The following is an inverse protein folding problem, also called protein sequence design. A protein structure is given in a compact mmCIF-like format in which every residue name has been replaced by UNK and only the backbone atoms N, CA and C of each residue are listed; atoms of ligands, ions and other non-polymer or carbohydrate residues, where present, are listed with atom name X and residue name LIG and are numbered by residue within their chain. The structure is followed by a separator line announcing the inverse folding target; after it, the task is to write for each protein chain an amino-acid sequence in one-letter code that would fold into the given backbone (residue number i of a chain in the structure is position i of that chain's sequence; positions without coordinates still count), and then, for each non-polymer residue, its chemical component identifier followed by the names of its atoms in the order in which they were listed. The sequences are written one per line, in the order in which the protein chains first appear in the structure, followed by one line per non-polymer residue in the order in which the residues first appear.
data_IF_408721629302
#
_entry.id   IF_408721629302
#
_cell.length_a   1.000
_cell.length_b   1.000
_cell.length_c   1.000
_cell.angle_alpha   90.00
_cell.angle_beta   90.00
_cell.angle_gamma   90.00
#
_symmetry.space_group_name_H-M   'P 1'
#
loop_
_entity.id
_entity.type
_entity.pdbx_description
1 polymer ?
#
# COMPACT_ATOMS: atom_id res chain seq x y z
N UNK A 1 -17.17 -19.92 10.03
CA UNK A 1 -15.59 -19.15 9.03
C UNK A 1 -15.28 -17.65 8.96
N UNK A 2 -14.50 -17.46 8.93
CA UNK A 2 -14.51 -16.15 9.31
C UNK A 2 -14.03 -15.17 7.35
N UNK A 3 -14.86 -13.93 6.89
CA UNK A 3 -14.87 -13.44 5.66
C UNK A 3 -14.08 -12.75 5.44
N UNK A 4 -13.42 -12.67 4.54
CA UNK A 4 -12.48 -10.91 4.29
C UNK A 4 -13.06 -10.70 2.73
N UNK A 5 -13.43 -9.26 3.33
CA UNK A 5 -14.50 -9.18 1.67
C UNK A 5 -13.18 -8.10 1.10
N UNK A 6 -13.56 -7.50 -0.04
CA UNK A 6 -12.91 -6.18 -0.44
C UNK A 6 -12.73 -5.45 0.35
N UNK A 7 -11.67 -3.96 0.39
CA UNK A 7 -11.87 -3.14 1.16
C UNK A 7 -11.28 -2.34 -0.19
N UNK A 8 -12.36 -1.42 -0.56
CA UNK A 8 -12.66 -0.23 -1.21
C UNK A 8 -13.51 1.06 -0.63
N UNK A 9 -13.07 2.34 -0.98
CA UNK A 9 -13.13 3.51 -0.59
C UNK A 9 -13.50 3.64 1.11
N UNK A 10 -12.58 2.83 1.92
CA UNK A 10 -12.48 2.92 3.10
C UNK A 10 -13.98 1.88 3.58
N UNK A 11 -14.43 1.42 3.04
CA UNK A 11 -15.64 -0.40 3.35
C UNK A 11 -15.33 -1.12 3.20
N UNK A 12 -16.04 -2.05 3.96
CA UNK A 12 -15.95 -3.21 3.37
C UNK A 12 -16.77 -3.59 2.30
N UNK A 13 -16.64 -3.92 1.76
CA UNK A 13 -17.37 -4.78 0.21
C UNK A 13 -17.70 -6.00 0.06
N UNK A 14 -18.72 -7.06 0.09
CA UNK A 14 -18.70 -8.25 -0.42
C UNK A 14 -18.60 -8.82 -1.55
N UNK A 15 -17.75 -10.04 -1.31
CA UNK A 15 -17.92 -10.62 -2.53
C UNK A 15 -18.80 -10.92 -3.54
N UNK A 16 -19.14 -11.17 -4.98
CA UNK A 16 -19.88 -11.73 -5.72
C UNK A 16 -19.63 -13.06 -5.14
N UNK A 17 -18.35 -13.63 -5.12
CA UNK A 17 -17.64 -15.20 -5.00
C UNK A 17 -16.77 -14.98 -4.17
N UNK A 18 -16.21 -16.21 -3.33
CA UNK A 18 -14.76 -16.29 -2.23
C UNK A 18 -14.46 -17.48 -2.60
N UNK A 19 -13.23 -17.73 -1.97
CA UNK A 19 -12.54 -18.83 -2.31
C UNK A 19 -11.61 -19.17 -1.21
N UNK A 20 -11.36 -20.33 -0.65
CA UNK A 20 -10.27 -20.43 1.05
C UNK A 20 -9.06 -20.35 0.45
N UNK A 21 -8.53 -19.63 1.66
CA UNK A 21 -7.52 -19.29 1.48
C UNK A 21 -6.69 -20.68 2.99
N UNK A 22 -5.63 -21.24 2.64
CA UNK A 22 -5.38 -21.98 4.29
C UNK A 22 -4.17 -22.07 4.45
N UNK A 23 -4.01 -22.53 5.38
CA UNK A 23 -2.79 -22.67 6.12
C UNK A 23 -1.68 -23.47 5.62
N UNK A 24 -0.69 -23.30 4.86
CA UNK A 24 0.23 -24.57 4.22
C UNK A 24 1.08 -25.06 4.88
N UNK A 25 1.27 -24.88 5.88
CA UNK A 25 1.64 -26.13 7.06
C UNK A 25 0.63 -27.09 8.00
N UNK A 26 -0.59 -26.81 7.80
CA UNK A 26 -1.39 -27.56 8.51
C UNK A 26 -2.46 -28.09 7.55
N UNK A 27 -2.71 -27.50 6.42
CA UNK A 27 -3.89 -27.55 5.29
C UNK A 27 -4.99 -27.21 6.02
N UNK A 28 -5.33 -26.45 6.90
CA UNK A 28 -6.32 -26.34 8.09
C UNK A 28 -6.87 -24.55 6.75
N UNK A 29 -8.52 -24.42 6.78
CA UNK A 29 -8.99 -23.80 6.05
C UNK A 29 -8.95 -21.95 7.35
N UNK A 30 -8.40 -21.28 6.95
CA UNK A 30 -7.54 -20.21 7.94
C UNK A 30 -9.49 -19.06 7.24
N UNK A 31 -9.88 -18.90 6.13
CA UNK A 31 -10.89 -17.77 5.78
C UNK A 31 -11.27 -17.94 4.73
N UNK A 32 -12.52 -17.52 3.95
CA UNK A 32 -13.25 -17.21 2.72
C UNK A 32 -12.81 -15.57 2.68
N UNK A 33 -11.68 -15.78 1.31
CA UNK A 33 -11.29 -14.42 0.68
C UNK A 33 -12.54 -14.51 -0.77
N UNK A 34 -12.98 -12.74 -0.57
CA UNK A 34 -13.93 -12.00 -1.70
C UNK A 34 -12.77 -12.33 -3.08
N UNK A 35 -13.59 -13.11 -3.88
CA UNK A 35 -12.22 -13.29 -5.07
C UNK A 35 -13.46 -12.06 -5.88
N UNK A 36 -12.04 -11.21 -6.76
CA UNK A 36 -12.49 -10.14 -7.12
C UNK A 36 -12.88 -10.26 -9.29
N UNK A 37 -13.83 -9.59 -9.42
CA UNK A 37 -13.79 -9.50 -10.78
C UNK A 37 -13.43 -8.18 -11.81
N UNK A 38 -13.79 -7.86 -12.85
CA UNK A 38 -14.07 -7.09 -13.60
C UNK A 38 -14.93 -5.28 -12.84
N UNK A 39 -15.58 -6.28 -12.59
CA UNK A 39 -16.55 -4.96 -11.46
C UNK A 39 -16.03 -4.65 -10.39
N UNK A 40 -15.07 -5.31 -9.41
CA UNK A 40 -14.99 -4.75 -8.15
C UNK A 40 -13.32 -3.75 -8.87
N UNK A 41 -12.75 -4.22 -9.53
CA UNK A 41 -11.48 -3.49 -10.14
C UNK A 41 -11.71 -2.52 -10.87
N UNK A 42 -12.89 -2.35 -11.46
CA UNK A 42 -13.82 -0.69 -11.62
C UNK A 42 -13.97 0.44 -10.81
N UNK A 43 -14.54 -0.70 -9.41
CA UNK A 43 -14.92 0.08 -8.85
C UNK A 43 -13.88 1.22 -7.76
N UNK A 44 -12.68 0.12 -7.32
CA UNK A 44 -11.85 0.30 -6.86
C UNK A 44 -10.84 1.43 -7.71
N UNK A 45 -10.32 1.26 -8.55
CA UNK A 45 -10.27 2.29 -9.92
C UNK A 45 -10.54 3.34 -9.84
N UNK A 46 -12.25 3.44 -9.94
CA UNK A 46 -13.17 4.53 -9.63
C UNK A 46 -13.11 5.68 -8.34
N UNK A 47 -12.87 4.58 -7.71
CA UNK A 47 -12.67 5.37 -6.24
C UNK A 47 -11.10 6.22 -5.98
N UNK A 48 -10.05 5.23 -5.94
CA UNK A 48 -8.77 5.59 -6.21
C UNK A 48 -9.03 7.28 -7.25
N UNK A 49 -9.24 7.11 -8.82
CA UNK A 49 -9.29 8.14 -9.37
C UNK A 49 -9.77 9.30 -9.04
N UNK A 50 -10.96 8.94 -7.52
CA UNK A 50 -11.82 10.14 -7.12
C UNK A 50 -11.14 10.78 -5.99
N UNK A 51 -10.02 9.66 -5.08
CA UNK A 51 -9.09 10.66 -4.25
C UNK A 51 -8.18 10.96 -4.90
N UNK A 52 -7.65 10.71 -6.22
CA UNK A 52 -6.05 11.19 -6.51
C UNK A 52 -5.74 12.68 -6.47
N UNK A 53 -6.81 13.58 -6.88
CA UNK A 53 -6.73 15.03 -7.08
C UNK A 53 -6.40 15.31 -5.21
N UNK A 54 -7.26 15.10 -4.43
CA UNK A 54 -7.08 15.44 -3.17
C UNK A 54 -5.63 15.23 -2.58
N UNK A 55 -4.99 13.84 -2.57
CA UNK A 55 -3.56 12.78 -2.32
C UNK A 55 -2.73 14.04 -3.15
N UNK A 56 -3.13 14.16 -4.68
CA UNK A 56 -1.92 14.60 -5.47
C UNK A 56 -1.31 16.43 -4.94
N UNK A 57 -2.93 16.94 -4.62
CA UNK A 57 -2.63 18.34 -4.06
C UNK A 57 -1.66 18.34 -2.62
N UNK A 58 -2.07 17.50 -2.04
CA UNK A 58 -1.38 17.47 -0.29
C UNK A 58 0.28 18.05 -0.65
N UNK A 59 0.31 18.89 0.13
CA UNK A 59 2.01 19.23 0.45
C UNK A 59 2.56 18.19 0.66
N UNK A 60 4.08 17.79 0.58
CA UNK A 60 5.20 16.88 0.57
C UNK A 60 5.18 16.60 2.09
N UNK A 61 5.26 17.59 2.78
CA UNK A 61 5.29 17.31 4.20
C UNK A 61 3.91 16.81 4.66
N UNK A 62 3.18 16.79 4.09
CA UNK A 62 2.00 16.16 4.78
C UNK A 62 1.75 14.60 4.49
N UNK A 63 2.17 14.54 3.02
CA UNK A 63 2.12 13.20 2.35
C UNK A 63 3.32 11.98 3.25
N UNK A 64 4.17 12.70 3.77
CA UNK A 64 5.43 11.97 4.72
C UNK A 64 4.81 11.85 5.57
N UNK A 65 4.43 12.74 6.50
CA UNK A 65 3.86 12.90 8.14
C UNK A 65 2.71 11.15 7.47
N UNK A 66 1.81 10.74 6.85
CA UNK A 66 0.89 10.49 6.31
C UNK A 66 0.95 8.53 6.42
N UNK A 67 2.35 8.93 5.50
CA UNK A 67 3.13 7.48 5.13
C UNK A 67 3.75 6.98 6.64
N UNK A 68 4.75 7.70 7.68
CA UNK A 68 5.41 8.02 8.45
C UNK A 68 4.23 6.96 9.60
N UNK A 69 3.10 7.34 9.83
CA UNK A 69 2.10 7.38 10.41
C UNK A 69 1.24 5.66 10.54
N UNK A 70 1.88 5.37 9.23
CA UNK A 70 1.44 4.61 8.79
C UNK A 70 2.30 3.10 9.04
N UNK A 71 3.81 3.27 8.79
CA UNK A 71 5.19 2.96 9.39
C UNK A 71 5.07 2.22 10.95
N UNK A 72 4.68 3.59 11.38
CA UNK A 72 4.35 3.67 13.10
C UNK A 72 3.31 2.63 13.28
N UNK A 73 1.92 2.39 12.61
CA UNK A 73 0.69 1.57 12.48
C UNK A 73 1.61 0.31 12.62
N UNK A 74 2.01 -0.07 11.65
CA UNK A 74 2.68 -1.69 11.18
C UNK A 74 3.85 -1.88 12.60
N UNK A 75 4.37 -1.16 13.17
CA UNK A 75 5.55 -1.11 14.39
C UNK A 75 4.44 -1.75 15.42
N UNK A 76 3.68 -0.92 15.63
CA UNK A 76 2.68 -1.02 16.93
C UNK A 76 2.13 -2.34 16.81
N UNK A 77 1.44 -3.26 15.27
CA UNK A 77 0.98 -4.08 15.37
C UNK A 77 2.13 -5.40 14.67
N UNK A 78 3.00 -5.01 15.16
CA UNK A 78 4.15 -6.18 14.19
C UNK A 78 3.73 -8.40 14.76
N UNK A 79 3.19 -8.05 16.22
CA UNK A 79 3.05 -9.82 16.57
C UNK A 79 1.90 -9.75 15.74
N UNK A 80 0.60 -9.35 15.66
CA UNK A 80 -0.44 -9.70 14.77
C UNK A 80 -0.42 -9.93 13.53
N UNK A 81 0.05 -9.03 12.79
CA UNK A 81 0.07 -8.84 11.26
C UNK A 81 1.47 -10.28 11.18
N UNK A 82 2.27 -10.81 11.94
CA UNK A 82 3.55 -11.17 11.63
C UNK A 82 3.14 -12.85 11.80
N UNK A 83 1.82 -13.13 12.80
CA UNK A 83 1.28 -14.34 12.59
C UNK A 83 -0.12 -14.96 11.65
N UNK A 84 -0.41 -13.67 11.21
CA UNK A 84 -1.12 -13.59 9.97
C UNK A 84 -0.92 -13.99 8.60
N UNK A 85 0.49 -13.45 9.18
CA UNK A 85 1.54 -13.48 7.52
C UNK A 85 1.96 -15.20 7.69
N UNK A 86 2.95 -15.29 8.83
CA UNK A 86 2.83 -16.88 8.95
C UNK A 86 1.89 -18.05 8.65
N UNK A 87 0.74 -17.52 9.37
CA UNK A 87 -0.25 -18.83 8.66
C UNK A 87 -0.62 -18.55 7.55
N UNK A 88 -0.71 -17.71 6.81
CA UNK A 88 -1.00 -17.75 5.26
C UNK A 88 0.19 -18.19 4.45
N UNK A 89 1.47 -17.69 4.83
CA UNK A 89 2.62 -17.78 3.74
C UNK A 89 3.19 -19.11 4.54
N UNK A 90 3.04 -19.53 5.50
CA UNK A 90 4.06 -20.68 5.55
C UNK A 90 5.22 -20.40 6.23
N UNK A 91 5.45 -18.88 6.09
CA UNK A 91 7.05 -18.59 6.58
C UNK A 91 7.26 -18.74 8.31
N UNK A 92 8.47 -19.23 8.50
CA UNK A 92 8.56 -18.95 10.08
C UNK A 92 8.35 -17.78 10.79
N UNK A 93 7.85 -18.17 12.02
CA UNK A 93 7.50 -16.62 12.75
C UNK A 93 8.52 -15.87 13.30
N UNK A 94 9.34 -16.32 13.38
CA UNK A 94 10.90 -15.45 13.38
C UNK A 94 11.39 -14.71 12.49
N UNK A 95 11.01 -15.26 11.11
CA UNK A 95 11.53 -14.71 10.11
C UNK A 95 10.08 -13.24 9.63
N UNK A 96 9.20 -13.46 9.83
CA UNK A 96 7.68 -13.05 9.36
C UNK A 96 7.66 -11.33 10.53
N UNK A 97 8.56 -11.95 11.52
CA UNK A 97 8.16 -11.54 13.13
C UNK A 97 9.33 -10.57 13.10
N UNK A 98 10.97 -10.25 12.80
CA UNK A 98 11.44 -9.69 13.40
C UNK A 98 12.54 -9.49 12.00
N UNK A 99 11.77 -9.20 10.58
CA UNK A 99 12.32 -9.40 9.67
C UNK A 99 11.77 -8.72 8.46
N UNK A 100 10.49 -9.23 7.89
CA UNK A 100 9.93 -8.87 7.08
C UNK A 100 8.74 -7.63 7.17
N UNK A 101 8.32 -7.75 8.52
CA UNK A 101 7.00 -6.68 9.07
C UNK A 101 7.59 -5.45 9.38
N UNK A 102 8.67 -5.92 10.31
CA UNK A 102 9.54 -4.61 10.48
C UNK A 102 10.23 -3.74 9.26
N UNK A 103 10.70 -4.56 8.37
CA UNK A 103 10.91 -3.98 6.70
C UNK A 103 9.91 -3.04 6.10
N UNK A 104 8.47 -3.84 5.92
CA UNK A 104 7.33 -3.50 5.85
C UNK A 104 7.25 -1.76 6.32
N UNK A 105 7.28 -1.39 7.87
CA UNK A 105 7.64 -0.09 8.10
C UNK A 105 8.73 0.42 7.88
N UNK A 106 9.51 -0.14 7.95
CA UNK A 106 10.92 0.86 7.34
C UNK A 106 10.84 1.22 6.19
N UNK A 107 10.41 0.43 5.07
CA UNK A 107 9.73 1.24 3.80
C UNK A 107 9.45 2.33 3.37
N UNK A 108 8.26 2.04 4.75
CA UNK A 108 7.45 3.71 4.79
C UNK A 108 8.27 4.57 4.55
N UNK A 109 8.44 4.11 6.25
CA UNK A 109 9.74 5.72 6.80
C UNK A 109 10.48 6.03 6.12
N UNK A 110 11.48 5.19 4.82
CA UNK A 110 12.21 5.61 3.96
C UNK A 110 11.75 6.47 3.02
N UNK A 111 10.37 5.79 2.68
CA UNK A 111 9.97 6.59 1.14
C UNK A 111 9.36 8.11 1.65
N UNK A 112 9.06 8.14 3.02
CA UNK A 112 8.49 9.50 3.62
C UNK A 112 9.52 10.54 3.44
N UNK A 113 10.80 10.29 3.71
CA UNK A 113 12.24 11.02 4.16
C UNK A 113 12.32 11.41 2.22
N UNK A 114 12.81 10.42 1.42
CA UNK A 114 13.06 10.35 0.14
C UNK A 114 12.29 11.25 -0.52
N UNK A 115 10.87 11.00 -0.80
CA UNK A 115 9.74 12.21 -1.07
C UNK A 115 10.08 13.61 -0.83
N UNK A 116 10.76 13.95 0.20
CA UNK A 116 10.26 15.23 0.73
C UNK A 116 11.73 15.93 -0.32
N UNK A 117 13.04 14.97 -0.95
CA UNK A 117 14.12 15.07 -1.56
C UNK A 117 14.47 15.27 -2.93
N UNK A 118 12.62 14.58 -3.69
CA UNK A 118 12.44 15.12 -4.95
C UNK A 118 12.07 16.29 -5.58
N UNK A 119 13.47 16.66 -6.22
CA UNK A 119 13.60 17.95 -6.23
C UNK A 119 13.38 18.13 -8.28
N UNK A 120 13.14 18.83 -8.94
CA UNK A 120 13.09 19.03 -10.36
C UNK A 120 14.39 19.48 -10.69
N UNK A 121 15.63 19.42 -12.21
CA UNK A 121 16.74 20.11 -12.22
C UNK A 121 16.11 21.38 -13.08
N UNK A 122 17.15 21.96 -13.18
CA UNK A 122 17.22 23.15 -13.99
C UNK A 122 17.99 23.39 -15.31
N UNK A 123 18.33 23.88 -16.41
CA UNK A 123 18.73 23.69 -17.30
C UNK A 123 19.04 25.16 -18.11
N UNK A 124 20.04 25.25 -18.15
CA UNK A 124 20.36 27.19 -18.97
C UNK A 124 20.69 26.58 -19.97
N UNK A 125 19.97 26.87 -21.59
CA UNK A 125 20.66 26.45 -22.78
C UNK A 125 21.07 27.89 -22.89
N UNK A 126 20.59 29.32 -22.94
CA UNK A 126 21.84 30.82 -23.32
C UNK A 126 20.72 31.53 -22.48
N UNK A 127 21.40 32.87 -22.64
CA UNK A 127 21.15 34.13 -21.66
C UNK A 127 19.51 34.22 -21.87
N UNK A 128 18.48 33.64 -22.94
CA UNK A 128 17.09 33.57 -22.98
C UNK A 128 16.30 32.65 -22.80
N UNK A 129 16.69 31.55 -22.58
CA UNK A 129 16.03 30.43 -22.25
C UNK A 129 16.49 29.22 -21.02
N UNK A 130 15.85 28.81 -20.51
CA UNK A 130 15.99 28.16 -19.22
C UNK A 130 14.84 26.81 -19.61
N UNK A 131 15.77 25.47 -18.94
CA UNK A 131 14.72 24.54 -19.41
C UNK A 131 14.91 23.93 -17.56
N UNK A 132 13.67 23.48 -17.56
CA UNK A 132 13.74 22.77 -16.12
C UNK A 132 12.53 21.60 -15.87
N UNK A 133 12.91 20.49 -14.98
CA UNK A 133 11.85 19.73 -14.82
C UNK A 133 10.97 19.78 -13.80
N UNK A 134 9.45 18.94 -13.89
CA UNK A 134 8.58 19.72 -12.43
C UNK A 134 8.82 17.66 -12.21
N UNK A 135 8.45 17.47 -11.08
CA UNK A 135 8.19 15.87 -10.38
C UNK A 135 6.75 16.46 -10.20
N UNK A 136 6.11 15.25 -10.66
CA UNK A 136 4.51 14.99 -9.90
C UNK A 136 4.19 13.90 -10.25
N UNK A 137 3.19 13.67 -9.50
CA UNK A 137 2.35 12.79 -9.43
C UNK A 137 1.57 11.96 -10.60
N UNK A 138 2.21 10.92 -10.75
CA UNK A 138 1.66 10.18 -12.10
C UNK A 138 0.34 9.70 -12.38
N UNK A 139 -0.16 9.43 -11.25
CA UNK A 139 -1.55 8.83 -11.06
C UNK A 139 -1.86 7.50 -10.28
N UNK A 140 -3.13 7.05 -10.48
CA UNK A 140 -3.41 5.56 -10.12
C UNK A 140 -2.88 4.72 -10.35
N UNK A 141 -2.00 3.78 -9.44
CA UNK A 141 -0.76 3.07 -9.81
C UNK A 141 -2.18 1.40 -9.10
N UNK A 142 -1.66 0.30 -10.09
CA UNK A 142 -2.07 -0.95 -9.42
C UNK A 142 -1.09 -1.68 -9.06
N UNK A 143 -0.96 -2.08 -8.02
CA UNK A 143 -0.07 -2.90 -6.90
C UNK A 143 -0.22 -5.03 -7.15
N UNK A 144 0.54 -5.54 -8.24
CA UNK A 144 -0.02 -6.82 -8.05
C UNK A 144 0.96 -7.56 -7.58
#
# INVERSE_FOLDING_TARGET
MKKINHWINGKNVAGSDYFHTTNPATGEVLAEVASGGEAEIHQAVAAAKEAFPTWANLPMKERARLMRRLGDLIDQHVPEIAALETADTGLPIHQTKNVLIPRASHNFAFFAEVCQQMNGKTYPVDDKMLNYTLVQPVGVCALV
#
